data_IF_440415750754
#
_entry.id   IF_440415750754
#
_cell.length_a   1.000
_cell.length_b   1.000
_cell.length_c   1.000
_cell.angle_alpha   90.00
_cell.angle_beta   90.00
_cell.angle_gamma   90.00
#
_symmetry.space_group_name_H-M   'P 1'
#
loop_
_entity.id
_entity.type
_entity.pdbx_description
1 polymer ?
#
# COMPACT_ATOMS: atom_id res chain seq x y z
N UNK A 1 -11.95 17.04 -41.06
CA UNK A 1 -10.55 16.16 -40.67
C UNK A 1 -11.44 16.08 -39.17
N UNK A 2 -12.77 15.27 -38.97
CA UNK A 2 -13.34 15.37 -38.06
C UNK A 2 -13.88 13.76 -37.50
N UNK A 3 -13.89 12.54 -38.22
CA UNK A 3 -14.49 11.43 -37.32
C UNK A 3 -12.80 10.63 -37.42
N UNK A 4 -11.93 10.32 -38.15
CA UNK A 4 -10.70 9.21 -38.14
C UNK A 4 -9.69 10.26 -37.29
N UNK A 5 -9.38 11.26 -37.00
CA UNK A 5 -8.67 11.73 -35.83
C UNK A 5 -9.65 11.35 -34.08
N UNK A 6 -10.51 11.58 -34.18
CA UNK A 6 -11.38 11.26 -33.09
C UNK A 6 -11.18 9.53 -32.83
N UNK A 7 -11.34 8.67 -33.95
CA UNK A 7 -10.96 7.35 -33.52
C UNK A 7 -10.03 6.69 -33.08
N UNK A 8 -9.15 7.87 -33.69
CA UNK A 8 -7.55 7.29 -33.66
C UNK A 8 -7.27 7.64 -32.05
N UNK A 9 -7.74 8.76 -31.40
CA UNK A 9 -7.47 8.98 -29.84
C UNK A 9 -8.53 8.59 -29.21
N UNK A 10 -9.83 7.68 -29.62
CA UNK A 10 -10.36 6.53 -28.91
C UNK A 10 -9.73 5.42 -28.57
N UNK A 11 -9.51 4.73 -29.74
CA UNK A 11 -8.21 4.03 -29.85
C UNK A 11 -6.80 3.76 -28.81
N UNK A 12 -6.51 4.75 -28.52
CA UNK A 12 -5.26 5.17 -27.79
C UNK A 12 -5.51 5.25 -26.40
N UNK A 13 -7.04 6.08 -26.11
CA UNK A 13 -7.30 5.78 -25.15
C UNK A 13 -7.64 4.63 -24.49
N UNK A 14 -8.14 3.48 -25.23
CA UNK A 14 -8.59 1.77 -24.89
C UNK A 14 -7.42 1.33 -24.34
N UNK A 15 -6.34 1.11 -25.49
CA UNK A 15 -5.27 0.68 -25.34
C UNK A 15 -4.86 1.27 -23.99
N UNK A 16 -4.15 2.57 -23.37
CA UNK A 16 -3.84 2.63 -22.69
C UNK A 16 -3.98 2.32 -21.23
N UNK A 17 -6.09 2.41 -21.02
CA UNK A 17 -6.96 2.09 -19.59
C UNK A 17 -6.67 -0.09 -19.91
N UNK A 18 -6.36 -0.57 -20.48
CA UNK A 18 -5.62 -1.90 -20.97
C UNK A 18 -4.65 -2.44 -20.17
N UNK A 19 -3.93 -1.33 -20.37
CA UNK A 19 -2.30 -1.73 -19.74
C UNK A 19 -2.85 -1.14 -18.30
N UNK A 20 -3.31 -0.38 -18.16
CA UNK A 20 -3.03 0.43 -17.05
C UNK A 20 -3.76 -1.01 -15.97
N UNK A 21 -5.09 -1.32 -16.77
CA UNK A 21 -5.26 -2.48 -15.97
C UNK A 21 -5.18 -3.93 -15.57
N UNK A 22 -4.32 -4.39 -16.74
CA UNK A 22 -3.61 -5.70 -16.59
C UNK A 22 -2.04 -4.87 -15.18
N UNK A 23 -1.70 -3.72 -15.35
CA UNK A 23 -0.59 -3.54 -14.56
C UNK A 23 -1.12 -3.39 -13.05
N UNK A 24 -2.09 -3.05 -13.13
CA UNK A 24 -2.85 -2.86 -11.63
C UNK A 24 -2.99 -4.73 -10.88
N UNK A 25 -3.81 -5.21 -11.51
CA UNK A 25 -4.10 -6.36 -11.61
C UNK A 25 -2.44 -7.33 -11.04
N UNK A 26 -1.65 -7.07 -12.20
CA UNK A 26 -0.01 -7.45 -11.24
C UNK A 26 0.15 -7.20 -10.26
N UNK A 27 0.40 -6.06 -9.64
CA UNK A 27 0.86 -4.91 -8.60
C UNK A 27 0.14 -5.54 -7.03
N UNK A 28 -1.19 -5.41 -7.70
CA UNK A 28 -1.68 -5.94 -6.41
C UNK A 28 -1.55 -7.10 -6.10
N UNK A 29 -1.86 -8.02 -6.81
CA UNK A 29 -1.23 -9.35 -6.04
C UNK A 29 0.17 -9.47 -5.08
N UNK A 30 0.95 -8.86 -5.82
CA UNK A 30 1.89 -8.51 -5.96
C UNK A 30 2.52 -8.35 -4.07
N UNK A 31 0.96 -6.87 -4.01
CA UNK A 31 1.31 -5.82 -2.38
C UNK A 31 0.67 -7.28 -1.89
N UNK A 32 -0.62 -7.72 -1.98
CA UNK A 32 -1.00 -8.55 -1.41
C UNK A 32 -0.12 -9.97 -0.55
N UNK A 33 0.70 -9.95 -1.00
CA UNK A 33 1.49 -11.02 -0.58
C UNK A 33 3.29 -10.44 -0.21
N UNK A 34 3.20 -9.07 -0.37
CA UNK A 34 4.20 -8.67 0.12
C UNK A 34 4.38 -8.24 1.52
N UNK A 35 5.31 -8.52 2.59
CA UNK A 35 5.80 -8.28 4.10
C UNK A 35 5.98 -6.48 3.98
N UNK A 36 5.28 -6.14 4.90
CA UNK A 36 5.61 -4.67 5.45
C UNK A 36 5.88 -4.37 6.76
N UNK A 37 7.54 -4.01 6.86
CA UNK A 37 7.42 -4.03 8.45
C UNK A 37 7.82 -2.83 9.09
N UNK A 38 6.92 -2.10 9.94
CA UNK A 38 6.93 -0.81 10.41
C UNK A 38 7.34 -0.82 11.84
N UNK A 39 8.34 -0.23 11.96
CA UNK A 39 9.20 0.74 13.67
C UNK A 39 7.95 1.93 13.82
N UNK A 40 7.92 1.86 14.74
CA UNK A 40 6.94 2.50 16.16
C UNK A 40 8.20 3.27 16.86
N UNK A 41 8.10 5.09 17.27
CA UNK A 41 8.68 5.29 18.76
C UNK A 41 9.87 5.09 18.36
N UNK A 42 10.91 4.71 17.63
CA UNK A 42 12.24 4.90 17.37
C UNK A 42 12.32 3.27 17.24
N UNK A 43 11.90 2.17 17.02
CA UNK A 43 11.66 0.66 17.15
C UNK A 43 11.40 0.27 18.27
N UNK A 44 10.65 1.06 19.42
CA UNK A 44 10.29 0.24 20.68
C UNK A 44 8.78 -0.95 20.35
N UNK A 45 8.30 -0.51 19.34
CA UNK A 45 7.33 -1.56 18.71
C UNK A 45 8.04 -1.95 17.43
N UNK A 46 7.82 -3.05 17.15
CA UNK A 46 7.65 -3.42 15.47
C UNK A 46 6.48 -4.50 14.91
N UNK A 47 5.77 -3.90 13.95
CA UNK A 47 4.68 -4.52 13.52
C UNK A 47 5.27 -4.95 12.02
N UNK A 48 5.04 -5.98 11.57
CA UNK A 48 4.98 -7.10 10.16
C UNK A 48 3.77 -7.40 9.93
N UNK A 49 3.38 -6.74 9.02
CA UNK A 49 1.73 -6.85 8.11
C UNK A 49 2.20 -7.07 6.72
N UNK A 50 1.23 -8.12 6.20
CA UNK A 50 1.27 -8.71 4.47
C UNK A 50 0.36 -7.21 3.82
N UNK A 51 0.55 -7.05 2.78
CA UNK A 51 0.04 -6.02 2.32
C UNK A 51 -1.44 -6.03 2.20
N UNK A 52 -2.07 -7.47 2.29
CA UNK A 52 -3.39 -7.39 2.65
C UNK A 52 -3.97 -7.29 3.73
N UNK A 53 -3.10 -6.34 4.76
CA UNK A 53 -2.86 -6.15 6.56
C UNK A 53 -3.35 -7.12 7.24
N UNK A 54 -3.27 -8.47 6.70
CA UNK A 54 -2.88 -9.66 7.97
C UNK A 54 -1.62 -9.38 8.77
N UNK A 55 -1.95 -9.64 10.10
CA UNK A 55 -0.78 -9.52 11.18
C UNK A 55 0.11 -10.91 11.11
N UNK A 56 1.92 -10.46 10.58
CA UNK A 56 2.67 -11.86 10.58
C UNK A 56 2.96 -11.38 11.99
N UNK A 57 3.76 -10.69 12.34
CA UNK A 57 4.52 -10.39 13.94
C UNK A 57 4.47 -9.18 14.48
N UNK A 58 4.06 -8.93 15.86
CA UNK A 58 4.47 -8.00 16.80
C UNK A 58 5.97 -8.26 17.72
N UNK A 59 6.41 -7.18 17.79
CA UNK A 59 8.00 -6.95 18.25
C UNK A 59 7.91 -6.08 19.14
N UNK A 60 8.12 -6.01 20.55
CA UNK A 60 8.79 -5.05 21.27
C UNK A 60 9.69 -4.85 22.53
N UNK A 61 9.96 -3.72 22.63
CA UNK A 61 10.83 -3.83 23.87
C UNK A 61 10.59 -3.91 25.15
N UNK A 62 11.21 -4.67 26.08
CA UNK A 62 11.12 -5.10 27.41
C UNK A 62 10.96 -3.80 28.33
N UNK A 63 10.77 -2.54 27.95
CA UNK A 63 10.70 -1.62 28.80
C UNK A 63 9.03 -1.19 28.95
N UNK A 64 8.26 -2.10 27.70
CA UNK A 64 7.05 -1.72 27.76
C UNK A 64 5.95 -2.35 28.62
N UNK A 65 6.71 -3.47 29.14
CA UNK A 65 6.26 -4.54 30.17
C UNK A 65 5.80 -4.34 31.31
N UNK A 66 6.72 -3.18 31.88
CA UNK A 66 6.44 -2.36 33.32
C UNK A 66 5.10 -1.62 33.04
N UNK A 67 4.41 -1.46 31.91
CA UNK A 67 3.08 -0.91 32.04
C UNK A 67 2.02 -1.18 31.19
N UNK A 68 1.46 -2.44 31.46
CA UNK A 68 0.30 -2.87 30.34
C UNK A 68 -0.54 -2.15 29.76
N UNK A 69 -0.95 -0.74 30.70
CA UNK A 69 -1.73 0.32 29.74
C UNK A 69 -1.13 1.32 28.64
N UNK A 70 0.24 1.52 28.64
CA UNK A 70 1.01 1.80 28.25
C UNK A 70 1.15 1.45 26.87
N UNK A 71 1.14 -0.15 26.99
CA UNK A 71 1.92 -0.93 26.17
C UNK A 71 0.48 -1.43 25.08
N UNK A 72 -0.42 -1.19 25.82
CA UNK A 72 -1.80 -1.14 24.84
C UNK A 72 -1.98 -0.33 24.24
N UNK A 73 -1.78 0.75 24.53
CA UNK A 73 -2.21 1.88 24.02
C UNK A 73 -1.10 2.09 22.27
N UNK A 74 0.48 1.65 23.03
CA UNK A 74 1.70 1.73 21.71
C UNK A 74 1.44 0.95 21.10
N UNK A 75 0.84 -0.39 21.48
CA UNK A 75 0.25 -1.72 20.14
C UNK A 75 -0.72 -1.41 19.36
N UNK A 76 -1.91 -0.65 19.30
CA UNK A 76 -3.46 0.04 19.32
C UNK A 76 -2.27 1.16 18.33
N UNK A 77 -1.91 2.25 18.34
CA UNK A 77 -1.25 2.87 17.52
C UNK A 77 -0.42 2.86 16.78
N UNK A 78 0.47 1.52 16.99
CA UNK A 78 1.54 1.03 15.91
C UNK A 78 0.74 0.27 14.90
N UNK A 79 0.02 -0.72 15.11
CA UNK A 79 -1.18 -1.45 14.16
C UNK A 79 -2.26 -0.19 13.22
N UNK A 80 -2.80 0.55 14.08
CA UNK A 80 -3.49 1.21 13.26
C UNK A 80 -2.54 2.46 12.10
N UNK A 81 -1.54 2.96 12.46
CA UNK A 81 -0.52 3.02 11.88
C UNK A 81 -0.18 2.72 10.53
N UNK A 82 0.49 1.35 11.20
CA UNK A 82 1.11 0.15 9.78
C UNK A 82 -0.58 0.33 8.86
N UNK A 83 -1.25 -0.31 9.30
CA UNK A 83 -2.49 -0.27 8.30
C UNK A 83 -2.67 1.03 7.48
N UNK A 84 -3.05 2.25 7.88
CA UNK A 84 -3.04 3.23 7.47
C UNK A 84 -1.64 3.49 5.83
N UNK A 85 -0.13 3.21 6.86
CA UNK A 85 0.35 3.14 5.78
C UNK A 85 0.68 2.43 4.85
N UNK A 86 0.02 0.85 4.88
CA UNK A 86 -0.19 0.30 4.12
C UNK A 86 -1.27 0.67 2.70
N UNK A 87 -2.27 1.16 2.81
CA UNK A 87 -3.08 1.40 2.35
C UNK A 87 -2.20 3.19 1.42
N UNK A 88 -1.63 3.85 2.20
CA UNK A 88 -1.34 5.22 1.34
C UNK A 88 -0.08 4.58 0.79
N UNK A 89 0.91 3.66 0.71
CA UNK A 89 1.98 2.87 -0.31
C UNK A 89 0.89 2.23 -1.41
N UNK A 90 -0.27 1.54 -1.33
CA UNK A 90 -0.99 0.98 -2.44
C UNK A 90 -1.67 2.41 -3.16
N UNK A 91 -1.86 3.18 -2.46
CA UNK A 91 -2.14 4.45 -3.04
C UNK A 91 -1.28 5.37 -3.99
N UNK A 92 -0.13 5.39 -4.17
CA UNK A 92 0.89 5.98 -4.46
C UNK A 92 1.49 5.02 -5.50
N UNK A 93 1.36 3.69 -5.46
CA UNK A 93 1.56 2.46 -6.71
C UNK A 93 0.35 2.83 -7.56
N UNK A 94 -0.93 2.96 -6.95
CA UNK A 94 -1.76 3.32 -8.09
C UNK A 94 -1.66 4.10 -8.80
N UNK A 95 -1.29 5.54 -8.24
CA UNK A 95 -1.12 6.22 -8.85
C UNK A 95 0.37 6.81 -9.51
N UNK A 96 1.29 5.85 -9.81
CA UNK A 96 2.70 5.62 -10.09
C UNK A 96 1.85 5.10 -11.48
N UNK A 97 1.05 4.11 -11.37
CA UNK A 97 0.68 3.34 -12.93
C UNK A 97 -0.43 4.39 -13.54
N UNK A 98 -0.61 4.91 -13.01
CA UNK A 98 -1.84 6.16 -14.01
C UNK A 98 -1.01 6.85 -14.19
N UNK A 99 0.16 7.73 -13.73
CA UNK A 99 1.10 8.63 -14.30
C UNK A 99 1.82 7.90 -15.11
N UNK A 100 2.02 7.10 -15.39
CA UNK A 100 3.22 6.20 -16.04
C UNK A 100 2.22 6.05 -17.26
N UNK A 101 1.30 5.79 -17.50
CA UNK A 101 0.45 5.13 -18.96
C UNK A 101 -0.35 6.29 -19.15
N UNK A 102 -1.02 7.50 -18.71
CA UNK A 102 -1.18 9.08 -19.11
C UNK A 102 0.13 9.79 -19.95
N UNK A 103 1.24 9.71 -19.63
CA UNK A 103 2.27 10.42 -20.41
C UNK A 103 2.62 9.16 -21.48
#
# INVERSE_FOLDING_TARGET
MSEKNLSMNDSLVLDKFQEIQKELSIKQKQLENREFIFEFNGGEVVVTMMGNKKLVKIDFSDSLLKNKSSLLDMLKNAMNAASENIDREIQIIINEIWQKNLI
#
